data_IF_137080755139
#
_entry.id   IF_137080755139
#
_cell.length_a   1.000
_cell.length_b   1.000
_cell.length_c   1.000
_cell.angle_alpha   90.00
_cell.angle_beta   90.00
_cell.angle_gamma   90.00
#
_symmetry.space_group_name_H-M   'P 1'
#
loop_
_entity.id
_entity.type
_entity.pdbx_description
1 polymer ?
#
# COMPACT_ATOMS: atom_id res chain seq x y z
N UNK A 1 9.50 26.54 5.13
CA UNK A 1 8.58 26.50 4.43
C UNK A 1 8.40 24.94 5.04
N UNK A 2 7.28 25.26 5.58
CA UNK A 2 6.05 23.43 5.36
C UNK A 2 6.17 23.14 4.26
N UNK A 3 6.28 21.88 3.73
CA UNK A 3 6.00 21.08 2.92
C UNK A 3 4.85 20.59 3.25
N UNK A 4 3.84 20.89 2.19
CA UNK A 4 2.16 20.54 2.36
C UNK A 4 1.87 19.02 2.08
N UNK A 5 0.92 18.56 3.34
CA UNK A 5 0.58 17.00 3.85
C UNK A 5 -1.08 16.91 3.32
N UNK A 6 -0.61 16.25 2.73
CA UNK A 6 -2.36 15.52 2.71
C UNK A 6 -2.16 14.72 3.62
N UNK A 7 -3.59 15.48 4.21
CA UNK A 7 -4.34 13.83 5.28
C UNK A 7 -5.41 14.02 4.69
N UNK A 8 -5.96 13.03 4.50
CA UNK A 8 -7.39 12.29 4.19
C UNK A 8 -7.78 11.01 4.93
N UNK A 9 -9.02 11.77 4.91
CA UNK A 9 -10.08 10.34 5.46
C UNK A 9 -11.17 10.35 4.21
N UNK A 10 -11.30 9.38 4.34
CA UNK A 10 -12.24 8.80 3.01
C UNK A 10 -12.87 7.59 3.03
N UNK A 11 -14.87 7.50 3.17
CA UNK A 11 -15.85 6.42 2.89
C UNK A 11 -16.41 6.75 1.68
N UNK A 12 -16.04 6.44 0.65
CA UNK A 12 -16.68 6.12 -0.65
C UNK A 12 -16.42 5.79 -1.69
N UNK A 13 -17.28 5.53 -2.31
CA UNK A 13 -17.32 4.45 -3.56
C UNK A 13 -16.53 4.66 -5.00
N UNK A 14 -15.50 5.92 -4.69
CA UNK A 14 -15.27 6.59 -6.19
C UNK A 14 -13.25 6.24 -6.40
N UNK A 15 -13.41 6.75 -7.09
CA UNK A 15 -11.20 6.21 -7.43
C UNK A 15 -10.91 7.37 -7.24
N UNK A 16 -10.04 7.46 -5.99
CA UNK A 16 -9.35 8.83 -5.93
C UNK A 16 -7.71 8.64 -5.70
N UNK A 17 -7.39 10.27 -6.72
CA UNK A 17 -5.96 10.23 -6.98
C UNK A 17 -5.20 11.20 -5.57
N UNK A 18 -4.41 10.69 -5.30
CA UNK A 18 -3.55 11.67 -4.29
C UNK A 18 -1.98 12.34 -4.52
N UNK A 19 -1.73 13.52 -4.98
CA UNK A 19 -0.57 14.02 -4.94
C UNK A 19 -0.23 14.99 -4.05
N UNK A 20 0.86 14.34 -3.50
CA UNK A 20 1.32 15.43 -2.48
C UNK A 20 2.97 14.63 -1.68
N UNK A 21 4.04 16.15 -1.62
CA UNK A 21 5.11 15.62 -0.62
C UNK A 21 4.90 14.36 0.59
N UNK A 22 3.92 14.45 0.98
CA UNK A 22 3.40 13.41 2.54
C UNK A 22 2.43 13.49 1.81
N UNK A 23 1.45 12.49 2.23
CA UNK A 23 0.14 11.54 2.29
C UNK A 23 0.23 10.84 3.58
N UNK A 24 -0.78 11.27 4.16
CA UNK A 24 -1.44 10.38 5.22
C UNK A 24 -3.16 9.62 5.55
N UNK A 25 -3.21 8.92 4.51
CA UNK A 25 -5.04 8.68 4.75
C UNK A 25 -5.36 7.55 5.74
N UNK A 26 -6.42 7.62 5.60
CA UNK A 26 -6.91 6.57 6.31
C UNK A 26 -8.55 6.27 5.99
N UNK A 27 -8.72 5.17 4.74
CA UNK A 27 -9.87 5.29 3.80
C UNK A 27 -10.35 3.97 3.94
N UNK A 28 -11.83 3.49 3.66
CA UNK A 28 -12.20 2.48 3.87
C UNK A 28 -13.56 2.72 2.79
N UNK A 29 -12.51 2.61 1.49
CA UNK A 29 -13.36 2.74 0.06
C UNK A 29 -14.16 1.57 -0.59
N UNK A 30 -14.45 1.30 -1.47
CA UNK A 30 -15.22 0.61 -2.61
C UNK A 30 -14.54 0.35 -3.42
N UNK A 31 -14.17 2.09 -3.57
CA UNK A 31 -13.48 2.28 -5.07
C UNK A 31 -11.58 2.50 -5.10
N UNK A 32 -11.48 2.53 -6.13
CA UNK A 32 -9.48 2.09 -5.99
C UNK A 32 -8.84 4.04 -5.87
N UNK A 33 -7.85 3.30 -5.02
CA UNK A 33 -6.86 4.66 -4.39
C UNK A 33 -5.52 4.16 -5.33
N UNK A 34 -5.15 5.75 -5.60
CA UNK A 34 -3.90 6.00 -6.05
C UNK A 34 -3.29 7.18 -5.79
N UNK A 35 -2.24 6.51 -4.94
CA UNK A 35 -1.46 7.75 -4.06
C UNK A 35 0.36 7.70 -4.46
N UNK A 36 0.90 9.05 -4.87
CA UNK A 36 2.01 9.30 -5.35
C UNK A 36 2.44 10.02 -4.61
N UNK A 37 3.48 9.96 -3.35
CA UNK A 37 4.14 10.84 -2.36
C UNK A 37 5.67 10.26 -2.21
N UNK A 38 6.47 11.79 -1.71
CA UNK A 38 7.82 10.87 -1.07
C UNK A 38 7.89 10.13 0.52
N UNK A 39 6.56 10.32 0.89
CA UNK A 39 6.13 9.56 1.88
C UNK A 39 5.41 9.26 2.19
N UNK A 40 4.63 8.04 1.92
CA UNK A 40 2.79 7.45 2.56
C UNK A 40 2.63 6.31 3.40
N UNK A 41 2.11 7.24 4.57
CA UNK A 41 1.72 6.71 5.66
C UNK A 41 0.13 5.98 5.45
N UNK A 42 -0.66 4.79 5.43
CA UNK A 42 -1.85 4.63 4.63
C UNK A 42 -2.47 3.45 5.80
N UNK A 43 -3.88 3.47 6.50
CA UNK A 43 -4.62 2.34 6.88
C UNK A 43 -6.01 2.58 6.12
N UNK A 44 -5.94 1.46 5.32
CA UNK A 44 -7.31 1.50 4.44
C UNK A 44 -7.63 0.18 4.69
N UNK A 45 -8.80 -0.30 4.01
CA UNK A 45 -10.03 -1.20 3.51
C UNK A 45 -10.90 -1.14 2.33
N UNK A 46 -10.49 -1.59 1.47
CA UNK A 46 -10.83 -1.27 0.06
C UNK A 46 -11.18 -2.85 -0.90
N UNK A 47 -12.57 -2.11 -1.32
CA UNK A 47 -13.07 -3.26 -2.15
C UNK A 47 -11.76 -3.62 -3.78
N UNK A 48 -12.06 -2.53 -4.56
CA UNK A 48 -11.50 -3.05 -5.68
C UNK A 48 -10.28 -2.70 -6.13
N UNK A 49 -8.99 -2.43 -4.38
CA UNK A 49 -8.14 -2.09 -4.66
C UNK A 49 -7.22 -0.80 -4.34
N UNK A 50 -5.37 -0.80 -4.69
CA UNK A 50 -4.85 0.16 -4.67
C UNK A 50 -3.86 0.03 -4.85
N UNK A 51 -2.86 1.24 -5.56
CA UNK A 51 -1.76 1.48 -6.34
C UNK A 51 -1.23 2.44 -5.43
N UNK A 52 -0.13 2.13 -4.47
CA UNK A 52 1.06 2.95 -4.18
C UNK A 52 2.44 3.52 -4.31
N UNK A 53 2.66 4.82 -4.36
CA UNK A 53 4.07 4.49 -5.26
C UNK A 53 4.83 6.01 -4.60
N UNK A 54 6.48 5.32 -3.83
CA UNK A 54 7.06 6.60 -2.78
C UNK A 54 8.11 5.76 -2.41
N UNK A 55 9.24 6.82 -2.12
CA UNK A 55 10.51 6.28 -1.65
C UNK A 55 10.66 5.55 -0.14
N UNK A 56 8.89 5.65 0.31
CA UNK A 56 8.68 4.58 1.86
C UNK A 56 7.08 5.05 1.59
N UNK A 57 6.69 3.67 2.24
CA UNK A 57 5.66 3.43 1.84
C UNK A 57 5.18 2.53 3.40
N UNK A 58 4.84 2.69 4.65
CA UNK A 58 3.97 2.34 5.83
C UNK A 58 2.88 2.26 5.37
N UNK A 59 2.45 0.86 5.60
CA UNK A 59 0.66 0.73 5.19
C UNK A 59 -0.23 -0.72 6.25
N UNK A 60 -1.27 -0.23 6.34
CA UNK A 60 -2.02 -1.47 7.12
C UNK A 60 -3.60 -1.13 6.02
N UNK A 61 -3.45 -2.70 5.93
CA UNK A 61 -4.72 -2.76 4.66
C UNK A 61 -5.28 -4.12 4.52
N UNK A 62 -6.98 -4.07 4.04
CA UNK A 62 -7.40 -5.35 3.65
C UNK A 62 -7.87 -5.20 2.60
N UNK A 63 -7.65 -5.70 1.34
CA UNK A 63 -8.46 -5.30 0.48
C UNK A 63 -8.69 -6.65 -0.47
N UNK A 64 -10.27 -6.60 -1.31
CA UNK A 64 -10.49 -7.69 -1.78
C UNK A 64 -9.49 -7.80 -3.13
N UNK A 65 -9.71 -7.27 -4.35
CA UNK A 65 -9.17 -7.41 -5.03
C UNK A 65 -7.35 -7.00 -5.49
N UNK A 66 -7.29 -6.62 -4.59
CA UNK A 66 -5.72 -6.75 -4.33
C UNK A 66 -4.79 -5.36 -4.62
N UNK A 67 -3.57 -4.97 -4.12
CA UNK A 67 -2.33 -4.22 -4.47
C UNK A 67 -1.14 -4.27 -5.28
N UNK A 68 -1.01 -3.20 -5.66
CA UNK A 68 0.57 -2.77 -6.19
C UNK A 68 0.91 -1.30 -5.34
N UNK A 69 2.45 -2.20 -4.72
CA UNK A 69 2.99 -0.99 -4.25
C UNK A 69 4.54 -0.94 -4.39
N UNK A 70 5.16 0.05 -5.03
CA UNK A 70 6.51 0.49 -5.20
C UNK A 70 7.32 1.42 -4.38
N UNK A 71 8.59 1.23 -3.98
CA UNK A 71 8.91 1.97 -2.56
C UNK A 71 10.32 1.27 -2.65
N UNK A 72 11.73 2.11 -2.82
CA UNK A 72 12.70 1.62 -1.75
C UNK A 72 12.63 1.11 -0.89
N UNK A 73 11.66 1.23 0.03
CA UNK A 73 11.20 0.96 1.61
C UNK A 73 9.66 0.39 1.79
N UNK A 74 9.25 -0.25 1.79
CA UNK A 74 8.16 -0.80 2.20
C UNK A 74 8.01 -1.33 3.10
N UNK A 75 7.35 -1.26 4.20
CA UNK A 75 6.64 -1.53 5.49
C UNK A 75 5.23 -1.82 5.66
N UNK A 76 4.87 -3.16 6.10
CA UNK A 76 3.72 -3.16 5.51
C UNK A 76 2.61 -4.45 6.27
N UNK A 77 1.58 -4.11 6.58
CA UNK A 77 0.61 -5.59 6.80
C UNK A 77 -0.97 -5.39 6.25
N UNK A 78 -0.85 -6.55 5.67
CA UNK A 78 -1.86 -6.70 4.48
C UNK A 78 -2.68 -7.70 4.55
N UNK A 79 -4.12 -8.16 4.29
CA UNK A 79 -4.85 -9.51 4.22
C UNK A 79 -5.55 -9.33 2.84
N UNK A 80 -5.53 -9.51 1.61
CA UNK A 80 -5.98 -9.34 0.65
C UNK A 80 -6.41 -10.64 -0.38
N UNK A 81 -7.28 -10.85 -0.94
CA UNK A 81 -8.08 -11.97 -1.44
C UNK A 81 -7.69 -12.66 -2.33
N UNK A 82 -6.86 -11.38 -3.63
CA UNK A 82 -7.24 -11.76 -4.94
C UNK A 82 -5.36 -11.64 -5.16
N UNK A 83 -4.27 -11.14 -3.99
CA UNK A 83 -3.01 -11.24 -4.20
C UNK A 83 -2.47 -9.81 -4.30
N UNK A 84 -1.16 -9.65 -4.07
CA UNK A 84 -0.32 -8.29 -4.00
C UNK A 84 1.29 -8.50 -4.79
N UNK A 85 1.08 -7.57 -5.11
CA UNK A 85 2.42 -6.88 -5.68
C UNK A 85 3.30 -6.27 -5.14
N UNK A 86 4.53 -6.39 -4.74
CA UNK A 86 5.48 -5.47 -4.31
C UNK A 86 6.80 -5.50 -4.82
N UNK A 87 7.53 -3.77 -5.22
CA UNK A 87 8.19 -4.14 -5.95
C UNK A 87 9.16 -2.98 -5.18
N UNK A 88 10.52 -3.76 -4.38
CA UNK A 88 11.26 -3.05 -3.59
C UNK A 88 12.40 -3.56 -3.17
N UNK A 89 13.60 -3.21 -2.98
CA UNK A 89 14.96 -3.38 -2.26
C UNK A 89 14.61 -4.31 -0.64
N UNK A 90 13.91 -3.37 0.10
CA UNK A 90 13.45 -3.47 1.23
C UNK A 90 11.70 -4.02 1.74
N UNK A 91 11.36 -4.97 1.78
CA UNK A 91 10.64 -5.25 2.27
C UNK A 91 10.35 -6.10 3.78
N UNK A 92 9.71 -5.59 4.73
CA UNK A 92 9.31 -5.59 5.82
C UNK A 92 7.63 -6.32 6.09
N UNK A 93 7.18 -7.32 5.37
CA UNK A 93 5.60 -7.60 5.12
C UNK A 93 5.05 -8.36 6.17
N UNK A 94 4.23 -8.70 6.65
CA UNK A 94 3.32 -9.56 7.22
C UNK A 94 1.79 -9.35 6.12
N UNK A 95 2.05 -10.18 5.74
CA UNK A 95 0.16 -10.69 4.94
C UNK A 95 -0.18 -11.54 4.87
N UNK A 96 -1.22 -11.90 4.66
CA UNK A 96 -1.91 -13.35 4.08
C UNK A 96 -3.07 -12.82 2.59
N UNK A 97 -2.65 -13.70 1.75
CA UNK A 97 -3.47 -14.09 0.78
C UNK A 97 -3.34 -15.34 0.36
N UNK A 98 -5.08 -15.05 -0.30
CA UNK A 98 -5.63 -16.55 -0.69
C UNK A 98 -5.12 -17.45 -2.00
N UNK A 99 -5.28 -15.87 -3.06
CA UNK A 99 -4.39 -16.63 -4.16
C UNK A 99 -3.31 -15.93 -4.42
N UNK A 100 -1.95 -15.49 -3.77
CA UNK A 100 -1.06 -15.87 -4.03
C UNK A 100 -0.03 -14.14 -3.86
N UNK A 101 0.72 -14.53 -3.77
CA UNK A 101 1.53 -13.07 -3.64
C UNK A 101 2.86 -13.53 -4.49
N UNK A 102 3.29 -12.32 -4.87
CA UNK A 102 4.35 -11.80 -5.75
C UNK A 102 5.22 -10.89 -4.95
N UNK A 103 6.18 -11.11 -4.32
CA UNK A 103 7.46 -9.76 -3.95
C UNK A 103 8.42 -10.13 -4.80
N UNK A 104 8.96 -8.84 -5.88
CA UNK A 104 10.03 -8.97 -6.86
C UNK A 104 11.14 -7.97 -5.18
N UNK A 105 11.77 -9.15 -4.41
CA UNK A 105 13.21 -9.26 -4.14
C UNK A 105 14.58 -8.79 -4.55
N UNK A 106 15.52 -8.10 -4.27
CA UNK A 106 17.19 -8.88 -4.03
C UNK A 106 17.24 -9.60 -3.61
N UNK A 107 18.35 -11.00 -3.63
CA UNK A 107 18.11 -11.79 -2.72
C UNK A 107 18.78 -12.05 -1.15
N UNK A 108 18.27 -10.33 -0.77
CA UNK A 108 18.82 -10.26 0.82
C UNK A 108 17.92 -9.86 1.76
N UNK A 109 16.56 -9.62 1.60
CA UNK A 109 15.67 -9.20 2.19
C UNK A 109 14.09 -10.44 2.50
N UNK A 110 14.78 -11.91 2.16
CA UNK A 110 13.50 -12.77 3.08
C UNK A 110 13.48 -12.74 4.52
N UNK A 111 12.11 -12.16 4.68
CA UNK A 111 11.19 -13.14 5.66
C UNK A 111 10.06 -12.72 5.75
N UNK A 112 9.34 -13.76 4.38
CA UNK A 112 8.10 -13.47 4.17
C UNK A 112 7.52 -15.02 4.72
N UNK A 113 6.65 -14.91 6.03
CA UNK A 113 6.65 -15.94 6.53
C UNK A 113 5.11 -16.32 6.42
N UNK A 114 5.25 -17.62 4.87
CA UNK A 114 4.38 -18.54 4.32
C UNK A 114 3.91 -19.31 5.39
N UNK A 115 2.40 -19.35 5.92
CA UNK A 115 1.68 -20.15 6.33
C UNK A 115 0.58 -20.51 5.59
#
# INVERSE_FOLDING_TARGET
MKSPTIVAKCNDEEVREMKSPTIVAKCNDEGVQEMKSSAIVAKCNDEEGQERKSPTIVAKCNDEEGQERKSPTIVAKCNDKRGQERKSPTIVAKCNDEEGHRAKLPLSSQNATIT
#
